data_IF_250618091808
#
_entry.id   IF_250618091808
#
_cell.length_a   1.000
_cell.length_b   1.000
_cell.length_c   1.000
_cell.angle_alpha   90.00
_cell.angle_beta   90.00
_cell.angle_gamma   90.00
#
_symmetry.space_group_name_H-M   'P 1'
#
loop_
_entity.id
_entity.type
_entity.pdbx_description
1 polymer ?
#
# COMPACT_ATOMS: atom_id res chain seq x y z
N UNK A 1 18.26 11.05 53.29
CA UNK A 1 17.64 12.05 52.08
C UNK A 1 18.58 11.93 50.97
N UNK A 2 19.14 11.53 50.72
CA UNK A 2 20.62 11.27 49.38
C UNK A 2 20.14 10.83 48.69
N UNK A 3 19.14 9.34 48.80
CA UNK A 3 18.91 8.26 47.55
C UNK A 3 17.90 8.75 46.93
N UNK A 4 16.74 9.62 46.92
CA UNK A 4 15.33 9.78 46.29
C UNK A 4 15.93 10.77 45.09
N UNK A 5 17.53 11.43 45.16
CA UNK A 5 18.41 12.33 43.59
C UNK A 5 18.37 11.35 42.47
N UNK A 6 18.56 9.53 43.43
CA UNK A 6 19.41 8.63 42.40
C UNK A 6 18.12 8.56 41.13
N UNK A 7 17.12 8.14 42.02
CA UNK A 7 16.02 7.17 41.29
C UNK A 7 14.95 8.30 40.39
N UNK A 8 15.14 9.45 40.68
CA UNK A 8 15.01 10.79 40.07
C UNK A 8 15.69 11.03 38.71
N UNK A 9 16.90 11.06 38.76
CA UNK A 9 17.82 11.09 37.44
C UNK A 9 17.84 9.52 36.84
N UNK A 10 17.64 8.35 36.84
CA UNK A 10 17.35 7.24 36.35
C UNK A 10 15.91 7.00 35.49
N UNK A 11 14.46 7.78 36.46
CA UNK A 11 13.72 7.73 35.97
C UNK A 11 13.49 8.90 34.66
N UNK A 12 14.11 9.91 35.34
CA UNK A 12 14.42 11.08 33.63
C UNK A 12 14.84 10.40 32.96
N UNK A 13 16.28 9.45 32.77
CA UNK A 13 16.88 8.92 31.76
C UNK A 13 15.94 7.82 30.75
N UNK A 14 15.17 6.93 31.78
CA UNK A 14 14.17 6.27 30.93
C UNK A 14 13.43 6.42 30.31
N UNK A 15 12.73 8.04 30.80
CA UNK A 15 11.94 8.98 30.04
C UNK A 15 12.44 9.69 28.58
N UNK A 16 13.60 9.68 28.54
CA UNK A 16 14.31 10.10 27.53
C UNK A 16 15.15 9.57 26.12
N UNK A 17 14.81 7.92 26.80
CA UNK A 17 15.30 6.38 25.88
C UNK A 17 13.55 6.46 25.28
N UNK A 18 12.83 6.80 25.74
CA UNK A 18 11.18 6.72 25.17
C UNK A 18 11.12 7.37 24.25
N UNK A 19 11.46 9.00 24.37
CA UNK A 19 11.44 9.78 23.05
C UNK A 19 12.40 9.77 21.76
N UNK A 20 13.60 9.52 22.41
CA UNK A 20 14.32 9.20 20.92
C UNK A 20 14.05 8.24 20.63
N UNK A 21 13.58 6.75 20.83
CA UNK A 21 12.99 5.84 19.71
C UNK A 21 11.41 6.32 19.05
N UNK A 22 10.76 7.03 19.62
CA UNK A 22 9.87 7.42 18.99
C UNK A 22 9.56 8.65 17.84
N UNK A 23 11.10 9.29 18.43
CA UNK A 23 11.04 10.49 16.77
C UNK A 23 12.03 9.47 15.82
N UNK A 24 12.28 8.58 16.37
CA UNK A 24 12.96 7.88 14.95
C UNK A 24 11.62 7.10 13.85
N UNK A 25 11.10 6.00 15.06
CA UNK A 25 9.37 5.78 14.47
C UNK A 25 8.93 7.05 13.78
N UNK A 26 8.66 8.29 13.91
CA UNK A 26 7.73 8.97 13.87
C UNK A 26 8.38 9.47 11.90
N UNK A 27 9.97 9.24 12.04
CA UNK A 27 10.31 9.31 10.31
C UNK A 27 10.30 8.26 9.67
N UNK A 28 10.17 7.70 10.06
CA UNK A 28 9.77 6.10 9.05
C UNK A 28 8.73 5.94 9.04
N UNK A 29 7.88 6.20 9.70
CA UNK A 29 6.31 6.69 9.32
C UNK A 29 5.95 7.71 8.36
N UNK A 30 6.41 8.91 8.23
CA UNK A 30 6.63 10.02 7.33
C UNK A 30 7.16 9.65 6.25
N UNK A 31 8.12 8.68 5.75
CA UNK A 31 8.66 8.70 4.94
C UNK A 31 7.33 7.50 4.40
N UNK A 32 7.36 6.66 4.88
CA UNK A 32 5.94 5.65 4.67
C UNK A 32 5.15 5.85 4.07
N UNK A 33 4.57 7.55 4.41
CA UNK A 33 3.14 8.22 3.66
C UNK A 33 3.78 8.81 2.36
N UNK A 34 4.66 9.66 2.75
CA UNK A 34 5.44 10.21 1.59
C UNK A 34 5.66 9.04 0.46
N UNK A 35 5.97 8.13 0.42
CA UNK A 35 6.28 7.49 -0.43
C UNK A 35 5.08 6.47 -1.17
N UNK A 36 3.93 6.27 -0.17
CA UNK A 36 2.96 5.72 -0.60
C UNK A 36 1.73 7.08 -1.27
N UNK A 37 1.99 8.24 -0.86
CA UNK A 37 1.19 9.15 -1.73
C UNK A 37 1.68 9.49 -3.12
N UNK A 38 3.27 9.23 -3.46
CA UNK A 38 3.83 9.08 -4.08
C UNK A 38 3.27 8.04 -5.46
N UNK A 39 2.82 6.98 -5.28
CA UNK A 39 2.68 5.77 -5.70
C UNK A 39 1.10 6.03 -6.26
N UNK A 40 0.11 6.96 -5.62
CA UNK A 40 -0.98 6.93 -5.52
C UNK A 40 -1.00 8.39 -6.84
N UNK A 41 -0.05 9.20 -6.71
CA UNK A 41 0.11 10.64 -7.21
C UNK A 41 0.27 10.18 -8.81
N UNK A 42 1.22 9.26 -8.90
CA UNK A 42 1.52 8.72 -10.18
C UNK A 42 0.81 7.81 -10.80
N UNK A 43 -0.13 7.49 -10.15
CA UNK A 43 -1.25 6.31 -10.81
C UNK A 43 -2.34 7.75 -11.12
N UNK A 44 -2.85 8.67 -10.56
CA UNK A 44 -3.08 9.56 -10.71
C UNK A 44 -3.17 10.35 -12.11
N UNK A 45 -2.05 11.13 -12.03
CA UNK A 45 -1.32 11.49 -13.07
C UNK A 45 -1.37 10.38 -14.65
N UNK A 46 -1.93 9.29 -14.60
CA UNK A 46 -1.62 8.42 -15.24
C UNK A 46 -2.76 7.92 -15.91
N UNK A 47 -4.04 8.27 -15.26
CA UNK A 47 -5.40 8.72 -15.81
C UNK A 47 -5.58 9.72 -16.62
N UNK A 48 -5.30 10.84 -16.13
CA UNK A 48 -5.42 12.09 -16.31
C UNK A 48 -4.73 12.19 -17.95
N UNK A 49 -3.94 12.25 -18.08
CA UNK A 49 -3.21 11.48 -19.46
C UNK A 49 -4.33 10.25 -20.50
N UNK A 50 -4.97 10.05 -20.15
CA UNK A 50 -5.80 8.90 -20.67
C UNK A 50 -6.85 9.43 -21.37
N UNK A 51 -6.58 9.83 -22.47
CA UNK A 51 -8.02 10.30 -23.83
C UNK A 51 -9.36 9.87 -23.46
N UNK A 52 -9.19 8.30 -22.71
CA UNK A 52 -10.42 7.51 -22.74
C UNK A 52 -11.26 6.66 -21.64
N UNK A 53 -9.95 7.55 -20.20
CA UNK A 53 -10.40 7.47 -18.82
C UNK A 53 -10.05 5.50 -19.02
N UNK A 54 -10.12 4.98 -19.30
CA UNK A 54 -10.22 3.38 -19.41
C UNK A 54 -8.73 3.12 -19.16
N UNK A 55 -8.74 2.60 -17.64
CA UNK A 55 -7.45 1.60 -17.58
C UNK A 55 -7.20 0.71 -18.68
N UNK A 56 -6.32 0.28 -18.70
CA UNK A 56 -6.03 -0.60 -19.57
C UNK A 56 -5.61 -1.27 -18.21
N UNK A 57 -7.17 -2.50 -17.71
CA UNK A 57 -6.85 -3.14 -16.35
C UNK A 57 -6.21 -4.30 -16.98
N UNK A 58 -4.56 -4.33 -16.27
CA UNK A 58 -4.31 -5.88 -16.68
C UNK A 58 -4.87 -6.64 -15.62
N UNK A 59 -6.44 -7.46 -16.09
CA UNK A 59 -6.73 -8.13 -15.48
C UNK A 59 -5.59 -9.50 -15.18
N UNK A 60 -5.06 -9.58 -13.53
CA UNK A 60 -3.98 -10.31 -13.48
C UNK A 60 -4.62 -11.74 -13.65
N UNK A 61 -5.84 -12.11 -13.45
CA UNK A 61 -6.13 -13.50 -13.49
C UNK A 61 -6.32 -14.18 -15.01
N UNK A 62 -6.29 -12.94 -16.12
CA UNK A 62 -6.12 -13.35 -17.85
C UNK A 62 -4.27 -13.20 -17.69
N UNK A 63 -3.32 -13.25 -17.20
CA UNK A 63 -1.97 -12.91 -17.43
C UNK A 63 -1.87 -14.56 -17.68
N UNK A 64 -0.80 -14.58 -18.77
CA UNK A 64 -0.49 -15.75 -19.51
C UNK A 64 0.62 -16.38 -17.91
N UNK A 65 1.06 -15.61 -17.25
CA UNK A 65 1.93 -16.37 -15.88
C UNK A 65 1.40 -16.89 -15.08
N UNK A 66 0.14 -16.16 -14.60
CA UNK A 66 -0.47 -17.02 -13.59
C UNK A 66 -1.94 -17.96 -14.48
N UNK A 67 -2.68 -17.83 -15.34
CA UNK A 67 -3.99 -18.75 -16.15
C UNK A 67 -2.89 -19.55 -17.22
N UNK A 68 -2.11 -20.25 -17.01
CA UNK A 68 -0.94 -21.18 -17.80
C UNK A 68 -2.02 -22.20 -18.65
N UNK A 69 -3.38 -22.83 -18.35
CA UNK A 69 -4.54 -23.55 -18.69
C UNK A 69 -5.40 -23.21 -19.25
N UNK A 70 -5.28 -21.60 -20.00
CA UNK A 70 -6.41 -21.56 -20.73
C UNK A 70 -7.62 -20.99 -20.23
N UNK A 71 -7.82 -20.49 -19.20
CA UNK A 71 -8.98 -21.10 -17.80
C UNK A 71 -10.10 -19.68 -17.90
N UNK A 72 -11.11 -19.77 -17.75
CA UNK A 72 -11.63 -18.63 -18.08
C UNK A 72 -11.66 -17.95 -16.46
N UNK A 73 -11.46 -16.87 -16.53
CA UNK A 73 -11.01 -15.64 -15.39
C UNK A 73 -12.34 -15.91 -14.53
N UNK A 74 -11.74 -16.45 -13.47
CA UNK A 74 -12.64 -16.62 -12.60
C UNK A 74 -13.39 -15.79 -11.33
N UNK A 75 -13.04 -14.15 -11.95
CA UNK A 75 -13.57 -13.19 -11.50
C UNK A 75 -14.97 -12.65 -12.63
N UNK A 76 -14.46 -13.14 -14.08
CA UNK A 76 -15.53 -12.56 -15.25
C UNK A 76 -15.85 -13.58 -16.06
N UNK A 77 -15.41 -14.68 -16.12
CA UNK A 77 -16.15 -15.55 -16.52
C UNK A 77 -15.57 -15.29 -17.93
N UNK A 78 -14.22 -15.00 -18.52
CA UNK A 78 -13.88 -14.74 -19.95
C UNK A 78 -12.83 -15.48 -19.88
N UNK A 79 -12.56 -15.67 -21.31
CA UNK A 79 -11.17 -16.51 -21.84
C UNK A 79 -10.39 -15.66 -21.88
N UNK A 80 -8.84 -15.94 -21.94
CA UNK A 80 -7.56 -14.95 -21.98
C UNK A 80 -7.20 -14.49 -23.50
N UNK A 81 -8.16 -14.76 -24.49
CA UNK A 81 -8.06 -14.07 -25.63
C UNK A 81 -9.18 -12.74 -25.33
N UNK A 82 -9.91 -12.78 -24.61
CA UNK A 82 -10.72 -11.32 -23.98
C UNK A 82 -10.24 -10.35 -22.85
N UNK A 83 -9.74 -9.78 -23.60
CA UNK A 83 -8.43 -8.50 -22.80
C UNK A 83 -9.53 -7.27 -22.40
N UNK A 84 -11.09 -7.27 -22.30
CA UNK A 84 -12.08 -6.59 -21.77
C UNK A 84 -12.65 -7.57 -20.28
N UNK A 85 -12.56 -7.69 -19.48
CA UNK A 85 -12.88 -8.18 -18.41
C UNK A 85 -14.45 -7.27 -18.24
N UNK A 86 -15.42 -7.45 -18.44
CA UNK A 86 -16.92 -6.77 -17.91
C UNK A 86 -17.18 -7.21 -16.99
N UNK A 87 -17.05 -7.44 -15.84
CA UNK A 87 -17.63 -7.50 -15.13
C UNK A 87 -18.38 -7.03 -14.39
N UNK A 88 -19.97 -7.26 -14.58
CA UNK A 88 -21.14 -6.53 -13.86
C UNK A 88 -21.02 -6.87 -12.57
N UNK A 89 -21.06 -6.09 -11.33
CA UNK A 89 -20.53 -6.09 -9.98
C UNK A 89 -22.17 -7.48 -9.46
N UNK A 90 -22.13 -8.65 -9.77
CA UNK A 90 -22.87 -9.71 -9.27
C UNK A 90 -22.11 -9.94 -7.58
N UNK A 91 -22.92 -8.68 -6.93
CA UNK A 91 -22.74 -8.29 -5.55
C UNK A 91 -24.20 -9.71 -4.95
N UNK A 92 -23.74 -10.93 -4.51
CA UNK A 92 -24.15 -11.03 -3.36
C UNK A 92 -23.44 -10.93 -2.10
#
# INVERSE_FOLDING_TARGET
MKDLKGHYEIFSSLLRLNNKKKASKMKLLLISIVLLGLAFAGIAIKIWGKKDGKFAGTCASQSPFLNKEGEACSFCGKMPDEQDCKAEPQHN
#
